data_IF_026659953822
#
_entry.id   IF_026659953822
#
_cell.length_a   1.000
_cell.length_b   1.000
_cell.length_c   1.000
_cell.angle_alpha   90.00
_cell.angle_beta   90.00
_cell.angle_gamma   90.00
#
_symmetry.space_group_name_H-M   'P 1'
#
loop_
_entity.id
_entity.type
_entity.pdbx_description
1 polymer ?
#
# COMPACT_ATOMS: atom_id res chain seq x y z
N UNK A 1 -15.64 1.43 -15.22
CA UNK A 1 -15.43 -0.52 -14.84
C UNK A 1 -14.66 0.17 -13.62
N UNK A 2 -14.95 -0.89 -12.39
CA UNK A 2 -14.41 -1.28 -11.42
C UNK A 2 -13.21 -2.40 -11.20
N UNK A 3 -12.57 -1.90 -10.18
CA UNK A 3 -10.98 -3.01 -10.38
C UNK A 3 -10.66 -3.54 -8.85
N UNK A 4 -10.67 -4.77 -9.21
CA UNK A 4 -9.63 -5.48 -7.85
C UNK A 4 -7.98 -4.94 -7.96
N UNK A 5 -7.21 -5.66 -7.18
CA UNK A 5 -6.05 -5.55 -6.87
C UNK A 5 -5.49 -6.21 -6.13
N UNK A 6 -4.01 -6.31 -6.72
CA UNK A 6 -2.96 -6.70 -5.93
C UNK A 6 -2.18 -5.94 -5.96
N UNK A 7 -1.27 -5.41 -4.94
CA UNK A 7 -0.12 -4.55 -4.71
C UNK A 7 1.10 -5.17 -3.77
N UNK A 8 1.64 -6.17 -4.04
CA UNK A 8 3.09 -6.35 -3.36
C UNK A 8 4.45 -5.40 -3.12
N UNK A 9 5.03 -5.61 -1.70
CA UNK A 9 5.87 -4.80 -2.05
C UNK A 9 7.48 -5.95 -2.26
N UNK A 10 8.60 -5.64 -3.70
CA UNK A 10 9.23 -6.81 -4.05
C UNK A 10 10.72 -6.70 -2.57
N UNK A 11 10.20 -7.04 -1.73
CA UNK A 11 11.20 -7.09 -0.67
C UNK A 11 11.45 -8.49 -0.35
N UNK A 12 11.06 -9.55 -0.67
CA UNK A 12 10.94 -10.89 -0.63
C UNK A 12 10.80 -11.35 -1.89
N UNK A 13 10.49 -12.90 -1.65
CA UNK A 13 9.76 -13.77 -2.32
C UNK A 13 8.65 -13.69 -1.81
N UNK A 14 7.63 -14.45 -2.99
CA UNK A 14 5.97 -14.41 -2.27
C UNK A 14 5.61 -15.77 -1.40
N UNK A 15 5.84 -15.92 -0.46
CA UNK A 15 5.04 -17.29 0.68
C UNK A 15 3.63 -17.35 0.13
N UNK A 16 3.34 -18.82 0.32
CA UNK A 16 1.91 -19.13 0.25
C UNK A 16 1.20 -18.47 1.03
N UNK A 17 1.10 -17.39 1.95
CA UNK A 17 0.30 -16.74 2.32
C UNK A 17 -0.14 -15.54 1.55
N UNK A 18 1.01 -15.03 0.53
CA UNK A 18 1.09 -13.89 -0.40
C UNK A 18 0.02 -14.64 -1.28
N UNK A 19 0.39 -15.95 -2.02
CA UNK A 19 -0.17 -16.51 -3.00
C UNK A 19 -1.60 -16.67 -3.12
N UNK A 20 -1.77 -17.17 -2.06
CA UNK A 20 -3.45 -17.46 -1.55
C UNK A 20 -4.24 -15.70 -2.08
N UNK A 21 -3.47 -14.82 -0.97
CA UNK A 21 -4.22 -13.47 -0.82
C UNK A 21 -4.60 -12.75 -2.39
N UNK A 22 -3.54 -13.42 -3.44
CA UNK A 22 -3.40 -12.82 -4.39
C UNK A 22 -4.32 -13.22 -5.30
N UNK A 23 -4.78 -14.92 -4.92
CA UNK A 23 -5.62 -15.43 -5.81
C UNK A 23 -6.55 -15.15 -5.35
N UNK A 24 -7.51 -14.78 -4.08
CA UNK A 24 -8.68 -14.77 -3.85
C UNK A 24 -8.47 -13.25 -4.13
N UNK A 25 -8.24 -12.51 -4.12
CA UNK A 25 -8.43 -10.95 -4.66
C UNK A 25 -8.68 -11.09 -6.26
N UNK A 26 -7.88 -11.94 -6.77
CA UNK A 26 -8.44 -12.12 -8.45
C UNK A 26 -9.56 -12.82 -8.68
N UNK A 27 -10.10 -13.75 -7.97
CA UNK A 27 -11.08 -14.50 -8.38
C UNK A 27 -12.21 -13.68 -7.84
N UNK A 28 -12.22 -12.94 -7.06
CA UNK A 28 -13.76 -12.25 -7.00
C UNK A 28 -13.55 -11.52 -7.71
N UNK A 29 -12.62 -10.32 -7.70
CA UNK A 29 -12.90 -10.08 -9.26
C UNK A 29 -12.98 -10.06 -10.24
N UNK A 30 -13.05 -11.36 -10.83
CA UNK A 30 -13.02 -12.09 -12.16
C UNK A 30 -14.42 -12.55 -11.82
N UNK A 31 -15.17 -12.77 -10.77
CA UNK A 31 -15.88 -13.55 -10.30
C UNK A 31 -17.07 -12.45 -10.43
N UNK A 32 -16.78 -10.99 -10.16
CA UNK A 32 -17.52 -9.91 -9.90
C UNK A 32 -17.61 -9.17 -11.39
N UNK A 33 -17.11 -9.79 -12.26
CA UNK A 33 -16.63 -9.06 -13.77
C UNK A 33 -15.91 -7.84 -13.89
N UNK A 34 -15.06 -7.46 -12.59
CA UNK A 34 -14.51 -6.57 -12.40
C UNK A 34 -12.95 -6.94 -12.92
N UNK A 35 -12.25 -5.69 -13.45
CA UNK A 35 -10.95 -5.72 -14.22
C UNK A 35 -9.90 -6.30 -12.71
N UNK A 36 -8.73 -6.53 -13.12
CA UNK A 36 -7.81 -6.63 -12.23
C UNK A 36 -6.57 -5.89 -11.99
N UNK A 37 -5.91 -5.28 -11.50
CA UNK A 37 -4.90 -4.24 -11.47
C UNK A 37 -3.57 -4.87 -10.63
N UNK A 38 -2.45 -4.64 -11.38
CA UNK A 38 -0.95 -4.95 -10.45
C UNK A 38 -0.28 -3.87 -10.84
N UNK A 39 0.14 -4.56 -8.95
CA UNK A 39 0.90 -2.60 -8.76
C UNK A 39 1.99 -2.86 -7.73
N UNK A 40 3.19 -2.73 -8.07
CA UNK A 40 4.47 -3.07 -7.33
C UNK A 40 4.87 -1.78 -6.58
N UNK A 41 4.77 -2.52 -5.23
CA UNK A 41 5.15 -1.29 -4.00
C UNK A 41 6.61 -0.93 -3.42
N UNK A 42 7.26 -0.60 -4.62
CA UNK A 42 8.55 -0.78 -4.30
C UNK A 42 9.08 0.49 -3.33
N UNK A 43 8.51 1.44 -2.66
CA UNK A 43 9.03 2.48 -1.82
C UNK A 43 9.86 2.03 -0.65
N UNK A 44 9.80 0.76 -0.56
CA UNK A 44 10.78 0.09 0.74
C UNK A 44 12.13 -0.05 0.69
N UNK A 45 13.05 0.16 1.74
CA UNK A 45 14.58 0.12 1.82
C UNK A 45 14.67 -1.26 0.88
N UNK A 46 14.35 -2.23 1.47
CA UNK A 46 14.37 -3.59 0.94
C UNK A 46 13.98 -4.35 -0.34
N UNK A 47 13.35 -3.26 -1.10
CA UNK A 47 12.73 -3.59 -1.86
C UNK A 47 13.86 -3.61 -3.43
N UNK A 48 14.28 -5.03 -4.50
CA UNK A 48 14.70 -5.22 -4.96
C UNK A 48 14.37 -5.57 -6.12
N UNK A 49 14.82 -4.91 -7.43
CA UNK A 49 14.40 -5.79 -8.73
C UNK A 49 14.03 -7.21 -9.41
N UNK A 50 15.21 -8.39 -8.55
CA UNK A 50 14.93 -9.32 -8.24
C UNK A 50 13.81 -9.84 -7.44
N UNK A 51 13.65 -9.40 -6.74
CA UNK A 51 12.07 -9.85 -6.40
C UNK A 51 10.82 -9.65 -6.98
N UNK A 52 10.71 -8.87 -7.57
CA UNK A 52 9.66 -7.77 -8.43
C UNK A 52 9.55 -8.75 -9.79
N UNK A 53 10.38 -9.02 -10.03
CA UNK A 53 10.92 -10.13 -11.05
C UNK A 53 9.97 -11.27 -11.33
N UNK A 54 10.57 -12.38 -10.15
CA UNK A 54 10.24 -13.36 -9.32
C UNK A 54 8.54 -13.26 -8.82
N UNK A 55 8.24 -12.10 -8.10
CA UNK A 55 7.01 -12.05 -7.72
C UNK A 55 6.31 -12.32 -9.29
N UNK A 56 6.24 -11.56 -10.24
CA UNK A 56 5.63 -11.49 -11.12
C UNK A 56 5.43 -12.68 -11.65
N UNK A 57 6.37 -13.47 -12.01
CA UNK A 57 6.68 -14.89 -12.43
C UNK A 57 5.61 -15.25 -11.82
N UNK A 58 5.77 -15.80 -10.37
CA UNK A 58 5.20 -16.95 -9.58
C UNK A 58 3.44 -16.50 -9.71
N UNK A 59 3.17 -15.02 -9.91
CA UNK A 59 1.57 -14.91 -9.86
C UNK A 59 0.71 -15.42 -11.15
N UNK A 60 2.19 -15.29 -12.32
CA UNK A 60 1.73 -15.86 -13.40
C UNK A 60 1.27 -16.99 -13.88
N UNK A 61 2.74 -17.82 -13.00
CA UNK A 61 2.60 -19.49 -12.95
C UNK A 61 1.71 -20.36 -12.50
N UNK A 62 0.83 -19.01 -11.37
CA UNK A 62 -1.17 -19.55 -10.51
C UNK A 62 -1.69 -19.13 -12.10
N UNK A 63 -2.00 -18.60 -12.72
CA UNK A 63 -2.39 -18.08 -13.88
C UNK A 63 -3.09 -17.16 -13.50
N UNK A 64 -2.84 -16.48 -12.25
CA UNK A 64 -3.15 -14.94 -11.72
C UNK A 64 -2.82 -13.71 -13.08
N UNK A 65 -4.04 -13.36 -13.53
CA UNK A 65 -3.44 -11.90 -15.17
C UNK A 65 -3.94 -10.95 -14.56
N UNK A 66 -3.25 -9.54 -15.02
CA UNK A 66 -3.95 -8.54 -14.80
C UNK A 66 -4.22 -7.68 -16.03
N UNK A 67 -4.80 -6.55 -15.86
CA UNK A 67 -5.33 -6.22 -17.00
C UNK A 67 -4.47 -4.57 -17.06
N UNK A 68 -4.02 -4.08 -18.46
CA UNK A 68 -2.80 -3.18 -18.56
C UNK A 68 -1.57 -3.42 -18.07
N UNK A 69 -0.90 -1.95 -18.32
CA UNK A 69 0.58 -2.26 -17.65
C UNK A 69 0.48 -2.20 -16.38
N UNK A 70 1.75 -3.16 -15.40
CA UNK A 70 2.14 -3.48 -13.86
C UNK A 70 2.48 -1.76 -13.89
N UNK A 71 1.57 -1.33 -12.91
CA UNK A 71 2.16 0.20 -12.11
C UNK A 71 3.11 -0.41 -11.08
N UNK A 72 3.94 0.81 -11.20
CA UNK A 72 5.51 0.73 -10.33
C UNK A 72 5.27 1.99 -10.00
N UNK A 73 5.05 1.61 -8.42
CA UNK A 73 4.67 3.20 -7.23
C UNK A 73 5.71 4.40 -7.49
N UNK A 74 7.00 3.83 -7.66
CA UNK A 74 8.56 4.48 -6.98
C UNK A 74 8.04 5.72 -8.59
N UNK A 75 7.73 5.11 -9.88
CA UNK A 75 7.73 5.97 -11.15
C UNK A 75 6.47 6.82 -11.00
N UNK A 76 6.02 7.13 -9.56
CA UNK A 76 4.48 8.26 -9.54
C UNK A 76 4.63 9.27 -8.67
N UNK A 77 6.15 9.28 -8.47
CA UNK A 77 6.56 10.35 -7.19
C UNK A 77 5.85 11.65 -7.88
N UNK A 78 5.41 11.94 -9.09
CA UNK A 78 5.38 13.51 -9.65
C UNK A 78 3.55 13.36 -9.38
N UNK A 79 2.62 12.59 -9.50
CA UNK A 79 1.63 12.31 -9.27
C UNK A 79 1.17 12.49 -7.16
N UNK A 80 2.31 11.88 -6.56
CA UNK A 80 2.22 11.76 -5.34
C UNK A 80 2.65 13.44 -4.82
N UNK A 81 3.57 14.04 -5.39
CA UNK A 81 3.76 15.33 -5.03
C UNK A 81 2.97 16.44 -5.09
N UNK A 82 2.22 16.29 -6.58
CA UNK A 82 1.12 17.02 -6.71
C UNK A 82 -0.28 16.99 -5.90
N UNK A 83 -0.32 15.52 -4.99
CA UNK A 83 -1.60 15.25 -4.44
C UNK A 83 -1.02 16.13 -2.86
N UNK A 84 0.05 15.56 -2.99
CA UNK A 84 0.43 16.12 -1.10
C UNK A 84 0.29 18.05 -1.20
N UNK A 85 1.08 18.48 -2.20
CA UNK A 85 0.82 19.71 -2.83
C UNK A 85 -0.56 20.57 -2.16
N UNK A 86 -1.64 19.58 -2.78
CA UNK A 86 -3.15 20.14 -3.12
C UNK A 86 -3.53 19.92 -1.80
N UNK A 87 -3.00 18.98 -1.11
CA UNK A 87 -3.79 18.52 0.48
C UNK A 87 -3.02 19.46 1.56
N UNK A 88 -1.70 19.59 1.27
CA UNK A 88 -1.30 21.27 2.17
C UNK A 88 -1.85 22.15 2.06
N UNK A 89 -1.83 23.26 0.55
CA UNK A 89 -2.34 24.18 0.75
C UNK A 89 -3.93 24.57 0.92
N UNK A 90 -4.85 22.91 1.44
CA UNK A 90 -6.21 23.13 1.50
C UNK A 90 -6.29 22.73 3.19
N UNK A 91 -4.48 22.84 3.91
CA UNK A 91 -5.06 22.97 5.10
C UNK A 91 -5.15 21.28 5.81
N UNK A 92 -4.91 20.61 5.10
CA UNK A 92 -5.56 18.93 5.15
C UNK A 92 -4.71 18.27 5.44
N UNK A 93 -2.99 18.50 5.62
CA UNK A 93 -2.06 18.30 6.11
C UNK A 93 -1.39 18.65 7.38
N UNK A 94 -0.71 18.50 8.46
CA UNK A 94 -0.18 18.77 9.50
C UNK A 94 1.48 17.91 9.64
N UNK A 95 2.55 18.38 10.43
CA UNK A 95 3.64 18.04 10.61
C UNK A 95 3.37 17.17 11.61
N UNK A 96 3.85 15.88 11.94
CA UNK A 96 3.88 14.62 12.99
C UNK A 96 5.15 14.23 13.32
N UNK A 97 5.19 14.64 14.43
CA UNK A 97 6.71 13.97 15.27
C UNK A 97 6.88 12.69 16.51
N UNK A 98 5.53 12.67 16.13
CA UNK A 98 5.62 11.41 17.13
C UNK A 98 6.09 9.86 16.74
N UNK A 99 7.06 9.56 17.45
CA UNK A 99 7.57 7.95 16.98
C UNK A 99 6.01 6.96 17.45
N UNK A 100 6.53 5.70 16.72
CA UNK A 100 6.00 4.67 17.34
C UNK A 100 6.14 3.71 18.60
N UNK A 101 6.69 4.41 19.45
CA UNK A 101 7.02 4.24 20.71
C UNK A 101 5.39 5.39 21.17
N UNK A 102 5.50 7.13 20.86
CA UNK A 102 4.42 7.60 21.49
C UNK A 102 3.04 7.28 21.55
N UNK A 103 3.21 6.69 20.08
CA UNK A 103 1.45 6.54 19.60
C UNK A 103 0.95 5.24 20.44
N UNK A 104 2.36 3.83 20.67
CA UNK A 104 2.00 3.19 21.20
C UNK A 104 1.57 3.35 22.99
N UNK A 105 2.01 4.70 24.01
CA UNK A 105 1.71 4.89 24.88
C UNK A 105 0.98 5.63 25.34
N UNK A 106 0.58 6.56 24.22
CA UNK A 106 -0.69 7.61 23.83
C UNK A 106 -2.14 6.79 23.99
N UNK A 107 -2.08 5.15 23.04
CA UNK A 107 -2.78 4.38 23.03
C UNK A 107 -3.44 3.50 24.52
N UNK A 108 -2.18 3.31 24.93
CA UNK A 108 -2.61 2.79 26.73
C UNK A 108 -3.05 3.80 27.56
N UNK A 109 -3.21 5.24 27.65
CA UNK A 109 -3.79 6.26 28.24
C UNK A 109 -4.83 5.60 28.58
N UNK A 110 -5.67 5.86 29.80
CA UNK A 110 -6.84 5.15 30.27
C UNK A 110 -8.46 5.64 29.55
N UNK A 111 -8.47 6.86 28.99
CA UNK A 111 -9.64 7.35 28.51
C UNK A 111 -8.90 7.36 26.79
N UNK A 112 -8.02 6.74 26.39
CA UNK A 112 -7.47 6.63 24.54
C UNK A 112 -8.38 5.62 23.81
N UNK A 113 -8.58 5.58 22.83
CA UNK A 113 -9.19 4.57 21.94
C UNK A 113 -8.07 3.85 21.72
N UNK A 114 -8.07 2.49 21.71
CA UNK A 114 -6.77 1.46 21.11
C UNK A 114 -6.41 1.75 19.90
N UNK A 115 -5.23 2.12 19.30
CA UNK A 115 -4.43 1.70 17.65
C UNK A 115 -5.74 3.81 17.16
N UNK A 116 -6.15 4.09 18.01
CA UNK A 116 -6.49 5.93 16.85
C UNK A 116 -5.21 6.74 17.28
N UNK A 117 -5.15 7.78 16.30
CA UNK A 117 -3.83 8.73 16.40
C UNK A 117 -4.51 9.92 17.97
N UNK A 118 -3.83 10.00 18.35
CA UNK A 118 -4.89 11.22 19.58
C UNK A 118 -5.17 12.83 19.01
N UNK A 119 -3.96 12.83 18.02
CA UNK A 119 -4.00 14.34 17.39
C UNK A 119 -3.32 15.65 18.01
N UNK A 120 -1.93 14.13 19.03
CA UNK A 120 -0.93 15.53 19.78
C UNK A 120 -0.36 16.91 19.23
N UNK A 121 -0.06 16.79 17.84
CA UNK A 121 0.83 16.72 16.66
C UNK A 121 -0.30 18.02 15.91
N UNK A 122 -1.35 18.14 16.00
CA UNK A 122 -2.52 18.47 14.56
C UNK A 122 -2.29 19.86 14.99
N UNK A 123 -2.48 20.16 16.13
CA UNK A 123 -2.89 21.76 16.91
C UNK A 123 -1.37 22.45 17.58
N UNK A 124 -0.21 22.16 17.21
CA UNK A 124 0.98 22.42 16.61
C UNK A 124 1.06 23.47 15.69
N UNK A 125 1.13 24.93 16.58
CA UNK A 125 1.53 26.08 15.25
C UNK A 125 3.22 25.85 15.45
#
# INVERSE_FOLDING_TARGET
MEYGRYAPSPSGDLHLGNLRTALLAWALARRSGRGFLMRVEDMDERSRPQFQERQLADLRALGITWDGPVQIQSQRTAGYDAAFASLWERGLLYECYCTRRDLADAARAPHGAPGVYPGTCRDLS
#
